data_IF_988317190479
#
_entry.id   IF_988317190479
#
_cell.length_a   1.000
_cell.length_b   1.000
_cell.length_c   1.000
_cell.angle_alpha   90.00
_cell.angle_beta   90.00
_cell.angle_gamma   90.00
#
_symmetry.space_group_name_H-M   'P 1'
#
loop_
_entity.id
_entity.type
_entity.pdbx_description
1 polymer ?
#
# COMPACT_ATOMS: atom_id res chain seq x y z
N UNK A 1 0.45 29.45 38.52
CA UNK A 1 1.55 29.54 39.77
C UNK A 1 2.42 30.57 39.30
N UNK A 2 2.57 31.92 40.46
CA UNK A 2 3.31 33.18 39.94
C UNK A 2 4.36 33.23 40.14
N UNK A 3 5.49 32.87 41.48
CA UNK A 3 6.78 32.74 40.92
C UNK A 3 7.56 31.58 41.62
N UNK A 4 8.37 30.71 40.46
CA UNK A 4 8.93 29.86 40.57
C UNK A 4 10.64 30.50 40.64
N UNK A 5 11.20 31.08 41.47
CA UNK A 5 12.40 31.82 41.85
C UNK A 5 13.67 30.85 42.67
N UNK A 6 14.66 30.92 43.06
CA UNK A 6 15.63 30.97 43.90
C UNK A 6 14.82 30.52 45.14
N UNK A 7 14.04 31.52 45.36
CA UNK A 7 13.50 31.44 47.22
C UNK A 7 12.18 30.50 46.90
N UNK A 8 11.62 29.88 45.39
CA UNK A 8 11.31 28.92 45.83
C UNK A 8 11.60 27.37 46.30
N UNK A 9 11.03 26.74 47.58
CA UNK A 9 11.16 25.82 47.90
C UNK A 9 10.58 24.44 47.42
N UNK A 10 9.33 24.79 47.05
CA UNK A 10 8.55 23.97 46.60
C UNK A 10 9.09 22.46 45.51
N UNK A 11 10.45 22.88 44.62
CA UNK A 11 10.92 22.38 43.87
C UNK A 11 10.19 22.40 42.39
N UNK A 12 9.74 23.64 41.82
CA UNK A 12 9.23 24.10 41.07
C UNK A 12 10.79 24.80 40.29
N UNK A 13 11.02 25.59 40.97
CA UNK A 13 12.25 26.42 39.91
C UNK A 13 13.42 25.22 39.77
N UNK A 14 13.77 25.00 39.34
CA UNK A 14 14.89 23.58 38.06
C UNK A 14 16.36 24.60 37.94
N UNK A 15 16.39 25.41 38.38
CA UNK A 15 17.93 26.35 39.04
C UNK A 15 18.24 26.95 37.03
N UNK A 16 19.36 27.67 37.16
CA UNK A 16 19.76 28.54 35.87
C UNK A 16 20.33 27.52 35.39
N UNK A 17 19.68 27.59 33.90
CA UNK A 17 20.38 26.64 32.83
C UNK A 17 21.23 27.05 31.65
N UNK A 18 22.72 26.75 31.03
CA UNK A 18 23.28 27.26 30.28
C UNK A 18 23.26 27.06 28.65
N UNK A 19 22.47 26.33 28.88
CA UNK A 19 22.05 25.71 27.34
C UNK A 19 20.04 26.16 27.50
N UNK A 20 19.48 26.27 26.28
CA UNK A 20 18.06 25.57 26.08
C UNK A 20 17.57 24.41 26.31
N UNK A 21 17.87 23.40 27.10
CA UNK A 21 17.64 22.17 26.96
C UNK A 21 17.72 21.88 28.84
N UNK A 22 17.07 20.86 29.30
CA UNK A 22 16.56 20.32 30.86
C UNK A 22 16.25 19.06 30.63
N UNK A 23 16.98 18.25 31.29
CA UNK A 23 16.79 16.96 31.62
C UNK A 23 16.00 16.59 33.31
N UNK A 24 14.88 16.31 33.16
CA UNK A 24 14.58 16.52 34.14
C UNK A 24 15.07 15.29 35.09
N UNK A 25 15.86 15.30 36.30
CA UNK A 25 16.43 14.09 37.32
C UNK A 25 15.29 12.98 37.51
N UNK A 26 13.80 13.61 37.81
CA UNK A 26 13.13 12.86 37.68
C UNK A 26 12.37 11.77 36.59
N UNK A 27 11.65 10.81 36.43
CA UNK A 27 11.25 9.96 35.67
C UNK A 27 9.68 11.22 35.82
N UNK A 28 9.41 11.29 34.67
CA UNK A 28 7.88 11.73 34.25
C UNK A 28 6.75 10.83 34.05
N UNK A 29 5.85 10.78 34.91
CA UNK A 29 4.58 9.81 35.01
C UNK A 29 3.94 10.02 33.84
N UNK A 30 3.69 8.92 33.44
CA UNK A 30 2.44 8.56 32.41
C UNK A 30 1.22 9.00 32.43
N UNK A 31 0.76 9.59 31.50
CA UNK A 31 -0.78 10.02 31.49
C UNK A 31 -0.85 11.85 32.34
N UNK A 32 0.48 12.16 33.09
CA UNK A 32 0.49 12.94 33.74
C UNK A 32 0.96 14.02 32.71
N UNK A 33 -0.37 15.22 32.75
CA UNK A 33 0.36 16.52 32.16
C UNK A 33 0.89 17.40 33.38
N UNK A 34 2.28 18.03 32.72
CA UNK A 34 3.68 18.84 33.39
C UNK A 34 3.42 20.28 32.40
N UNK A 35 3.67 20.88 33.26
CA UNK A 35 3.42 22.66 33.09
C UNK A 35 5.16 22.86 33.15
N UNK A 36 5.47 23.93 32.43
CA UNK A 36 7.01 24.22 32.09
C UNK A 36 6.40 25.97 31.91
N UNK A 37 7.69 26.50 32.10
CA UNK A 37 7.92 28.08 31.76
C UNK A 37 9.65 28.33 31.87
N UNK A 38 10.01 28.95 30.83
CA UNK A 38 11.17 29.23 30.95
C UNK A 38 11.22 30.83 30.96
N UNK A 39 12.25 31.14 31.69
CA UNK A 39 12.43 32.72 32.53
C UNK A 39 13.89 33.17 31.75
N UNK A 40 13.77 33.92 31.06
CA UNK A 40 15.15 34.44 30.40
C UNK A 40 15.94 34.96 31.65
N UNK A 41 16.78 35.52 31.98
CA UNK A 41 17.88 36.03 33.53
C UNK A 41 18.64 37.14 32.39
N UNK A 42 18.41 38.34 31.63
CA UNK A 42 18.66 39.18 31.18
C UNK A 42 20.04 39.57 31.47
N UNK A 43 20.73 40.56 31.06
CA UNK A 43 22.24 41.14 30.99
C UNK A 43 22.05 42.15 32.14
N UNK A 44 21.35 42.68 32.57
CA UNK A 44 20.70 43.85 33.27
C UNK A 44 20.53 43.44 34.98
N UNK A 45 20.60 41.74 35.01
CA UNK A 45 20.40 40.84 36.08
C UNK A 45 18.60 40.64 36.40
N UNK A 46 17.79 41.33 35.39
CA UNK A 46 16.07 40.84 35.36
C UNK A 46 15.72 40.19 34.79
N UNK A 47 14.86 39.73 34.84
CA UNK A 47 13.89 38.03 34.58
C UNK A 47 12.82 38.72 33.34
N UNK A 48 12.93 37.89 32.36
CA UNK A 48 11.68 38.25 31.25
C UNK A 48 11.32 36.94 31.65
N UNK A 49 9.47 36.69 31.82
CA UNK A 49 8.90 35.61 32.12
C UNK A 49 8.40 34.98 30.61
N UNK A 50 8.47 33.80 30.43
CA UNK A 50 8.34 33.03 29.30
C UNK A 50 6.47 32.81 29.18
N UNK A 51 6.38 32.39 28.40
CA UNK A 51 5.22 31.66 28.37
C UNK A 51 4.72 30.30 29.41
N UNK A 52 3.72 29.73 29.88
CA UNK A 52 3.67 28.65 30.25
C UNK A 52 3.27 27.56 28.90
N UNK A 53 3.57 26.77 28.75
CA UNK A 53 3.42 25.98 28.46
C UNK A 53 2.85 24.23 29.05
N UNK A 54 2.10 23.02 28.38
CA UNK A 54 2.20 22.00 28.98
C UNK A 54 2.14 21.08 27.94
N UNK A 55 2.83 19.52 28.52
CA UNK A 55 2.49 18.42 27.82
C UNK A 55 1.90 17.44 28.32
N UNK A 56 1.72 16.62 27.84
CA UNK A 56 1.14 14.90 28.62
C UNK A 56 2.05 14.01 28.39
N UNK A 57 2.74 13.32 29.01
CA UNK A 57 3.72 11.94 28.98
C UNK A 57 2.72 11.30 28.44
N UNK A 58 2.98 10.36 26.76
CA UNK A 58 2.25 9.41 26.75
C UNK A 58 2.13 8.43 27.55
N UNK A 59 0.82 7.67 27.20
CA UNK A 59 1.43 6.74 28.28
C UNK A 59 1.20 5.35 27.03
N UNK A 60 2.78 5.49 26.69
CA UNK A 60 3.25 4.61 25.64
C UNK A 60 4.66 4.63 25.56
N UNK A 61 5.55 4.41 25.59
CA UNK A 61 6.93 4.18 24.56
C UNK A 61 6.83 3.87 23.01
N UNK A 62 7.74 5.49 22.32
CA UNK A 62 7.25 4.90 20.94
C UNK A 62 8.84 4.17 20.51
N UNK A 63 8.41 2.94 20.11
CA UNK A 63 9.57 2.28 18.85
C UNK A 63 9.48 3.22 18.14
N UNK A 64 8.94 3.33 16.70
CA UNK A 64 8.89 4.32 15.96
C UNK A 64 7.48 5.03 15.32
N UNK A 65 7.33 6.53 15.49
CA UNK A 65 6.46 7.37 15.27
C UNK A 65 6.45 7.64 13.13
N UNK A 66 7.42 7.11 12.41
CA UNK A 66 7.56 7.45 11.27
C UNK A 66 7.91 8.53 10.93
N UNK A 67 8.11 9.48 11.60
CA UNK A 67 8.12 11.26 11.74
C UNK A 67 9.51 11.85 11.35
N UNK A 68 10.60 11.02 11.59
CA UNK A 68 12.10 11.01 11.63
C UNK A 68 12.48 10.69 10.00
N UNK A 69 11.58 10.38 9.46
CA UNK A 69 12.44 9.91 8.06
C UNK A 69 12.14 11.11 7.30
N UNK A 70 13.13 11.33 6.27
CA UNK A 70 13.10 11.92 4.60
C UNK A 70 13.72 11.68 3.77
N UNK A 71 13.85 12.29 2.76
CA UNK A 71 14.33 12.03 1.28
C UNK A 71 16.23 11.72 1.23
N UNK A 72 16.69 12.16 2.17
CA UNK A 72 17.91 12.40 2.43
C UNK A 72 18.72 11.40 2.59
N UNK A 73 19.73 10.55 2.08
CA UNK A 73 20.56 9.04 2.47
C UNK A 73 20.77 9.07 3.94
N UNK A 74 20.52 7.96 4.35
CA UNK A 74 20.64 7.39 5.98
C UNK A 74 19.19 8.07 6.59
N UNK A 75 18.55 8.81 6.31
CA UNK A 75 17.13 8.89 6.95
C UNK A 75 15.95 8.89 6.01
N UNK A 76 16.38 7.35 4.82
CA UNK A 76 14.87 7.12 4.28
C UNK A 76 13.97 6.17 4.93
N UNK A 77 12.59 5.99 4.83
CA UNK A 77 12.10 4.74 5.23
C UNK A 77 12.38 3.36 5.07
N UNK A 78 12.61 3.13 3.84
CA UNK A 78 13.04 2.02 4.02
C UNK A 78 14.58 1.26 4.06
N UNK A 79 15.74 2.27 4.79
CA UNK A 79 16.81 2.43 5.34
C UNK A 79 16.94 1.34 6.40
N UNK A 80 15.90 2.10 7.23
CA UNK A 80 16.01 1.63 8.65
C UNK A 80 14.51 0.31 8.47
N UNK A 81 13.79 0.00 7.61
CA UNK A 81 12.72 -0.68 7.58
C UNK A 81 12.83 -1.23 6.42
N UNK A 82 14.06 -2.15 6.01
CA UNK A 82 14.31 -2.24 5.41
C UNK A 82 13.36 -3.56 4.35
N UNK A 83 13.31 -3.70 3.35
CA UNK A 83 12.22 -4.24 2.41
C UNK A 83 12.87 -5.37 1.77
N UNK A 84 12.48 -6.14 0.96
CA UNK A 84 12.41 -7.10 -0.08
C UNK A 84 13.77 -7.29 -0.97
N UNK A 85 13.62 -5.38 -2.17
CA UNK A 85 14.04 -5.56 -2.84
C UNK A 85 15.70 -4.48 -2.94
N UNK A 86 15.77 -4.20 -1.39
CA UNK A 86 16.58 -3.06 -1.32
C UNK A 86 17.08 -2.29 -1.90
N UNK A 87 18.41 -1.60 -1.69
CA UNK A 87 18.53 -0.32 -2.53
C UNK A 87 20.19 -0.78 -3.24
N UNK A 88 21.00 0.49 -3.56
CA UNK A 88 22.34 0.06 -4.60
C UNK A 88 23.02 0.53 -3.51
N UNK A 89 23.06 0.51 -2.50
CA UNK A 89 23.89 0.67 -1.34
C UNK A 89 23.54 -0.48 0.04
N UNK A 90 22.65 -1.47 -0.36
CA UNK A 90 22.25 -2.69 0.94
C UNK A 90 21.20 -3.59 0.26
N UNK A 91 21.43 -4.88 0.52
CA UNK A 91 20.99 -5.87 -0.06
C UNK A 91 19.19 -5.79 0.71
N UNK A 92 18.50 -5.87 0.41
CA UNK A 92 16.88 -6.40 0.34
C UNK A 92 16.76 -7.68 0.99
N UNK A 93 15.72 -7.96 2.33
CA UNK A 93 15.75 -9.19 2.71
C UNK A 93 15.06 -10.09 1.98
N UNK A 94 15.14 -10.29 0.70
CA UNK A 94 14.85 -11.27 0.01
C UNK A 94 13.24 -12.21 0.01
N UNK A 95 12.47 -10.85 0.53
CA UNK A 95 10.99 -11.29 0.43
C UNK A 95 10.14 -10.23 -0.41
N UNK A 96 8.58 -10.23 -0.79
CA UNK A 96 8.08 -9.87 -1.61
C UNK A 96 7.83 -7.90 -1.53
N UNK A 97 8.29 -7.44 -0.12
CA UNK A 97 7.76 -6.39 0.03
C UNK A 97 8.72 -5.47 -0.51
N UNK A 98 7.96 -4.02 -0.60
CA UNK A 98 8.44 -2.98 -1.47
C UNK A 98 8.25 -1.91 -0.04
N UNK A 99 9.16 -0.97 0.58
CA UNK A 99 8.66 0.01 1.53
C UNK A 99 9.01 1.27 1.07
N UNK A 100 8.18 2.12 0.88
CA UNK A 100 8.17 3.19 0.67
C UNK A 100 7.82 3.49 -1.25
N UNK A 101 7.82 4.71 -1.51
CA UNK A 101 7.90 5.10 -3.27
C UNK A 101 8.98 4.69 -3.73
N UNK A 102 8.75 4.62 -4.90
CA UNK A 102 10.41 4.44 -6.02
C UNK A 102 11.13 5.59 -5.68
N UNK A 103 10.80 6.59 -5.48
CA UNK A 103 10.67 8.28 -5.84
C UNK A 103 10.53 9.13 -4.74
N UNK A 104 11.15 10.14 -4.51
CA UNK A 104 10.71 10.82 -3.30
C UNK A 104 9.27 11.58 -3.57
N UNK A 105 8.48 12.05 -2.23
CA UNK A 105 8.81 11.65 -1.55
C UNK A 105 8.97 10.10 -0.90
N UNK A 106 9.51 9.46 -0.32
CA UNK A 106 9.98 8.18 -0.02
C UNK A 106 9.00 7.09 0.99
N UNK A 107 8.38 8.67 2.05
CA UNK A 107 7.44 8.14 2.83
C UNK A 107 6.32 8.26 2.46
N UNK A 108 4.57 7.79 2.61
CA UNK A 108 3.41 8.52 2.24
C UNK A 108 3.23 9.55 3.05
N UNK A 109 2.40 10.75 2.55
CA UNK A 109 2.37 11.71 3.03
C UNK A 109 0.62 12.13 3.45
N UNK A 110 -0.32 11.42 2.85
CA UNK A 110 -1.52 11.39 1.86
C UNK A 110 -2.31 10.41 3.04
N UNK A 111 -1.80 9.44 2.99
CA UNK A 111 -2.39 8.30 3.62
C UNK A 111 -1.82 8.02 5.10
N UNK A 112 -2.12 9.31 6.53
CA UNK A 112 -1.04 9.19 7.18
C UNK A 112 -2.47 8.81 8.44
N UNK A 113 -1.81 8.27 9.58
CA UNK A 113 -2.78 8.20 10.78
C UNK A 113 -2.24 9.45 11.70
N UNK A 114 -1.19 9.65 11.82
CA UNK A 114 -0.34 11.01 12.76
C UNK A 114 0.42 11.47 12.26
N UNK A 115 0.96 12.86 12.85
CA UNK A 115 1.73 13.46 12.32
C UNK A 115 1.96 14.00 10.81
N UNK A 116 3.23 13.55 9.93
CA UNK A 116 3.04 13.93 8.53
C UNK A 116 2.84 13.33 7.56
N UNK A 117 3.18 11.95 7.91
CA UNK A 117 3.42 11.09 7.30
C UNK A 117 3.52 9.60 8.00
N UNK A 118 3.50 8.38 6.32
CA UNK A 118 3.60 7.33 6.78
C UNK A 118 4.17 5.81 6.50
N UNK A 119 4.70 4.75 7.08
CA UNK A 119 5.58 3.94 5.81
C UNK A 119 4.61 3.14 5.22
N UNK A 120 4.42 3.00 3.78
CA UNK A 120 3.87 2.26 3.36
C UNK A 120 4.52 1.00 2.88
N UNK A 121 3.75 -0.34 3.01
CA UNK A 121 4.81 -1.82 2.17
C UNK A 121 3.25 -1.96 1.35
N UNK A 122 3.98 -1.86 -0.03
CA UNK A 122 3.69 -2.74 -0.87
C UNK A 122 3.62 -4.42 -0.46
N UNK A 123 3.03 -5.57 -0.56
CA UNK A 123 3.44 -7.09 -0.67
C UNK A 123 2.91 -7.48 -1.88
N UNK A 124 4.19 -8.33 -2.97
CA UNK A 124 3.82 -8.96 -3.74
C UNK A 124 4.19 -10.80 -2.96
N UNK A 125 3.31 -11.61 -3.00
CA UNK A 125 3.32 -13.10 -2.33
C UNK A 125 3.22 -13.86 -3.91
N UNK A 126 2.68 -13.76 -4.67
CA UNK A 126 2.44 -14.96 -5.94
C UNK A 126 3.13 -15.30 -6.53
N UNK A 127 4.78 -15.15 -6.06
CA UNK A 127 5.35 -16.23 -6.34
C UNK A 127 5.55 -16.57 -7.60
N UNK A 128 5.27 -15.65 -8.82
CA UNK A 128 5.01 -15.56 -10.37
C UNK A 128 6.25 -14.97 -11.16
N UNK A 129 6.80 -15.78 -12.06
CA UNK A 129 8.37 -15.37 -12.55
C UNK A 129 9.38 -16.13 -10.99
N UNK A 130 9.26 -17.09 -10.51
CA UNK A 130 9.97 -17.58 -9.40
C UNK A 130 10.37 -16.49 -8.48
N UNK A 131 9.44 -14.99 -7.94
CA UNK A 131 9.33 -14.47 -6.90
C UNK A 131 8.52 -15.34 -5.71
N UNK A 132 9.04 -14.03 -4.81
CA UNK A 132 8.63 -14.16 -2.76
C UNK A 132 7.50 -14.37 -2.93
N UNK A 133 6.88 -15.78 -1.44
CA UNK A 133 5.96 -16.22 -0.97
C UNK A 133 5.14 -15.28 0.30
N UNK A 134 6.00 -14.22 0.51
CA UNK A 134 5.63 -13.77 1.84
C UNK A 134 6.75 -12.40 1.51
N UNK A 135 5.24 -11.40 2.55
CA UNK A 135 6.79 -9.92 2.19
C UNK A 135 6.78 -9.39 3.27
N UNK A 136 7.92 -8.77 3.97
CA UNK A 136 8.37 -8.64 5.18
C UNK A 136 9.25 -7.24 5.43
N UNK A 137 8.52 -5.42 5.79
CA UNK A 137 9.77 -5.01 6.34
C UNK A 137 9.92 -5.12 7.38
N UNK A 138 11.67 -5.17 7.65
CA UNK A 138 12.41 -5.45 8.85
C UNK A 138 13.19 -4.53 9.43
N UNK A 139 13.10 -4.34 10.59
CA UNK A 139 14.11 -3.32 11.23
C UNK A 139 14.86 -4.28 11.98
N UNK A 140 16.13 -3.42 12.64
CA UNK A 140 17.09 -3.85 13.37
C UNK A 140 17.64 -2.86 13.94
N UNK A 141 17.58 -2.98 15.35
CA UNK A 141 18.24 -2.02 16.01
C UNK A 141 19.76 -2.31 16.71
N UNK A 142 20.80 -1.58 16.05
CA UNK A 142 21.91 -1.92 16.59
C UNK A 142 22.35 -1.69 18.22
N UNK A 143 21.54 -1.41 18.90
CA UNK A 143 21.63 -2.42 20.63
C UNK A 143 20.41 -2.34 20.79
N UNK A 144 20.11 -3.84 21.18
CA UNK A 144 19.28 -4.95 21.65
C UNK A 144 18.19 -3.30 22.70
N UNK A 145 17.19 -4.06 22.51
CA UNK A 145 16.41 -2.79 23.10
C UNK A 145 15.63 -3.47 24.24
N UNK A 146 15.35 -3.08 25.56
CA UNK A 146 14.59 -3.95 26.73
C UNK A 146 13.06 -3.17 26.75
N UNK A 147 12.15 -4.45 25.84
CA UNK A 147 10.72 -3.96 26.02
C UNK A 147 9.96 -4.36 27.21
N UNK A 148 10.52 -4.54 28.50
CA UNK A 148 10.00 -5.11 29.64
C UNK A 148 9.91 -3.54 30.37
N UNK A 149 10.46 -2.76 29.79
CA UNK A 149 10.28 -1.51 30.80
C UNK A 149 9.24 -0.46 30.99
N UNK A 150 9.24 -0.27 31.91
CA UNK A 150 7.97 0.65 32.43
C UNK A 150 7.05 -0.11 32.46
N UNK A 151 7.00 -1.26 32.80
CA UNK A 151 5.63 -2.45 32.84
C UNK A 151 4.96 -2.26 31.50
N UNK A 152 5.69 -2.46 30.69
CA UNK A 152 4.95 -2.29 28.96
C UNK A 152 4.40 -3.85 28.91
N UNK A 153 3.05 -4.00 28.38
CA UNK A 153 2.32 -5.35 28.30
C UNK A 153 1.69 -5.85 27.03
N UNK A 154 2.20 -4.64 25.94
CA UNK A 154 1.47 -5.28 24.72
C UNK A 154 2.63 -3.58 23.54
N UNK A 155 2.41 -4.56 22.74
CA UNK A 155 2.86 -4.03 21.28
C UNK A 155 1.86 -3.42 20.64
N UNK A 156 1.67 -2.19 20.32
CA UNK A 156 0.72 -1.73 19.44
C UNK A 156 1.25 -1.27 18.14
N UNK A 157 0.40 -1.55 16.65
CA UNK A 157 0.74 -1.26 15.37
C UNK A 157 -0.53 -0.76 15.22
N UNK A 158 -0.14 0.93 14.56
CA UNK A 158 -1.59 1.36 13.89
C UNK A 158 -1.23 1.03 12.20
N UNK A 159 -2.20 0.54 11.90
CA UNK A 159 -2.42 0.11 10.52
C UNK A 159 -3.30 0.57 9.38
N UNK A 160 -3.55 0.26 8.24
CA UNK A 160 -4.19 0.48 7.46
C UNK A 160 -4.09 -0.23 5.88
N UNK A 161 -5.11 -0.75 5.67
CA UNK A 161 -5.36 -1.68 4.45
C UNK A 161 -5.70 -0.55 3.04
N UNK A 162 -6.19 -1.44 2.45
CA UNK A 162 -6.80 -0.96 0.89
C UNK A 162 -7.86 -2.16 0.88
N UNK A 163 -8.98 -1.57 0.15
CA UNK A 163 -10.35 -2.13 0.09
C UNK A 163 -9.82 -3.78 -0.71
N UNK A 164 -10.35 -4.44 -0.51
CA UNK A 164 -10.04 -5.56 -1.39
C UNK A 164 -11.12 -5.54 -2.80
N UNK A 165 -11.20 -6.30 -3.48
CA UNK A 165 -11.24 -6.60 -4.99
C UNK A 165 -13.15 -6.66 -4.53
N UNK A 166 -13.87 -5.71 -5.74
CA UNK A 166 -15.20 -5.71 -5.69
C UNK A 166 -15.47 -5.98 -6.93
N UNK A 167 -15.21 -6.36 -7.82
CA UNK A 167 -15.51 -6.26 -9.62
C UNK A 167 -15.27 -8.01 -9.38
N UNK A 168 -15.73 -8.50 -10.94
CA UNK A 168 -16.31 -9.97 -10.73
C UNK A 168 -15.82 -10.36 -12.21
N UNK A 169 -16.02 -11.82 -12.07
CA UNK A 169 -15.44 -12.36 -12.99
C UNK A 169 -15.67 -13.65 -13.72
N UNK A 170 -16.56 -13.99 -14.92
CA UNK A 170 -17.05 -15.01 -15.04
C UNK A 170 -16.30 -15.76 -16.62
N UNK A 171 -16.59 -17.17 -16.77
CA UNK A 171 -16.50 -17.21 -18.03
C UNK A 171 -17.62 -18.72 -17.92
N UNK A 172 -18.68 -18.32 -19.50
CA UNK A 172 -19.74 -19.62 -19.40
C UNK A 172 -18.97 -20.30 -20.98
N UNK A 173 -18.85 -21.75 -20.45
CA UNK A 173 -18.22 -22.43 -21.39
C UNK A 173 -19.68 -22.93 -22.54
N UNK A 174 -20.92 -22.71 -22.04
CA UNK A 174 -21.71 -22.72 -23.04
C UNK A 174 -21.85 -22.16 -24.51
N UNK A 175 -21.31 -20.70 -23.70
CA UNK A 175 -21.98 -19.62 -24.66
C UNK A 175 -20.54 -19.23 -25.13
N UNK A 176 -19.16 -19.63 -24.80
CA UNK A 176 -17.50 -18.89 -24.35
C UNK A 176 -18.12 -17.31 -24.38
N UNK A 177 -18.99 -17.36 -23.51
CA UNK A 177 -18.48 -15.95 -23.14
C UNK A 177 -17.65 -15.62 -21.83
N UNK A 178 -17.35 -14.46 -21.71
CA UNK A 178 -16.37 -14.16 -20.52
C UNK A 178 -17.25 -12.88 -20.13
N UNK A 179 -18.05 -12.83 -18.81
CA UNK A 179 -18.21 -11.48 -18.10
C UNK A 179 -17.29 -10.77 -17.14
N UNK A 180 -17.45 -9.61 -16.96
CA UNK A 180 -16.80 -8.54 -16.34
C UNK A 180 -16.90 -7.69 -16.35
N UNK A 181 -17.46 -7.57 -14.58
CA UNK A 181 -17.80 -6.23 -13.92
C UNK A 181 -17.10 -5.47 -13.16
N UNK A 182 -16.36 -4.63 -13.71
CA UNK A 182 -15.82 -3.26 -13.17
C UNK A 182 -16.35 -2.19 -12.61
N UNK A 183 -15.57 -1.28 -11.62
CA UNK A 183 -15.97 -0.11 -11.22
C UNK A 183 -14.74 0.44 -11.28
N UNK A 184 -14.17 1.83 -10.66
CA UNK A 184 -13.64 2.53 -10.60
C UNK A 184 -13.40 4.45 -11.47
N UNK A 185 -12.60 4.76 -11.27
CA UNK A 185 -12.76 6.93 -11.14
C UNK A 185 -12.70 6.74 -12.80
N UNK A 186 -11.51 5.87 -13.22
CA UNK A 186 -10.75 5.86 -14.74
C UNK A 186 -9.47 5.40 -14.69
N UNK A 187 -9.34 4.89 -15.85
CA UNK A 187 -8.30 4.47 -16.39
C UNK A 187 -7.21 6.01 -17.41
N UNK A 188 -6.70 7.11 -16.09
CA UNK A 188 -6.12 7.88 -16.81
C UNK A 188 -5.41 8.84 -15.51
N UNK A 189 -5.13 10.04 -15.89
CA UNK A 189 -4.19 11.18 -15.14
C UNK A 189 -2.59 10.74 -14.65
N UNK A 190 -2.62 10.01 -13.04
CA UNK A 190 -1.58 9.46 -12.70
C UNK A 190 -1.74 8.26 -11.87
N UNK A 191 -2.76 7.70 -11.88
CA UNK A 191 -3.30 6.43 -11.21
C UNK A 191 -4.49 5.79 -11.91
N UNK A 192 -4.59 4.66 -12.24
CA UNK A 192 -5.51 3.99 -12.77
C UNK A 192 -6.70 3.43 -11.60
N UNK A 193 -8.05 3.25 -12.18
CA UNK A 193 -8.77 2.94 -10.57
C UNK A 193 -9.77 2.16 -11.95
N UNK A 194 -9.77 0.59 -11.80
CA UNK A 194 -10.25 -0.39 -12.81
C UNK A 194 -10.22 -1.40 -12.63
N UNK A 195 -11.30 -2.77 -12.95
CA UNK A 195 -11.08 -4.22 -12.74
C UNK A 195 -10.21 -4.60 -14.22
N UNK A 196 -9.21 -5.64 -13.55
CA UNK A 196 -8.70 -6.30 -14.93
C UNK A 196 -8.44 -7.88 -14.61
N UNK A 197 -8.68 -8.65 -15.80
CA UNK A 197 -8.68 -9.81 -15.59
C UNK A 197 -7.21 -10.43 -16.89
N UNK A 198 -6.49 -11.15 -15.93
CA UNK A 198 -5.38 -10.90 -16.66
C UNK A 198 -4.63 -12.76 -16.64
N UNK A 199 -3.54 -12.73 -17.66
CA UNK A 199 -3.10 -13.85 -17.36
C UNK A 199 -1.31 -13.14 -17.22
N UNK A 200 -0.06 -13.91 -17.24
CA UNK A 200 1.33 -13.49 -17.43
C UNK A 200 2.01 -13.90 -18.76
N UNK A 201 2.57 -12.98 -19.28
CA UNK A 201 3.32 -12.61 -20.56
C UNK A 201 4.55 -12.54 -20.85
N UNK A 202 5.35 -13.38 -21.07
CA UNK A 202 7.04 -13.32 -21.38
C UNK A 202 7.16 -12.88 -22.87
N UNK A 203 7.56 -11.46 -22.78
CA UNK A 203 8.76 -10.96 -23.97
C UNK A 203 7.40 -10.80 -24.93
N UNK A 204 7.58 -11.02 -26.37
CA UNK A 204 6.07 -10.93 -27.13
C UNK A 204 5.22 -11.66 -27.47
N UNK A 205 4.22 -10.37 -27.75
CA UNK A 205 2.75 -11.36 -27.29
C UNK A 205 1.90 -10.27 -28.15
N UNK A 206 0.82 -11.09 -28.05
CA UNK A 206 -0.86 -10.61 -28.34
C UNK A 206 -1.81 -10.73 -27.51
N UNK A 207 -2.48 -10.31 -27.38
CA UNK A 207 -4.20 -10.29 -27.09
C UNK A 207 -5.54 -9.23 -28.10
N UNK A 208 -5.92 -10.52 -28.23
CA UNK A 208 -7.63 -10.24 -29.51
C UNK A 208 -8.64 -10.58 -28.79
N UNK A 209 -9.97 -9.81 -28.41
CA UNK A 209 -11.05 -9.74 -27.81
C UNK A 209 -12.26 -9.45 -28.79
N UNK A 210 -13.11 -10.38 -28.73
CA UNK A 210 -14.18 -9.40 -29.59
C UNK A 210 -15.26 -9.28 -28.11
N UNK A 211 -15.49 -7.53 -28.41
CA UNK A 211 -16.64 -7.32 -27.14
C UNK A 211 -17.95 -7.03 -27.58
N UNK A 212 -18.96 -8.18 -26.66
CA UNK A 212 -20.28 -8.55 -27.40
C UNK A 212 -20.86 -7.65 -26.80
N UNK A 213 -20.62 -6.63 -25.94
CA UNK A 213 -21.70 -5.93 -25.24
C UNK A 213 -20.71 -4.72 -24.39
N UNK A 214 -20.98 -3.49 -24.51
CA UNK A 214 -19.92 -2.47 -24.01
C UNK A 214 -20.63 -1.66 -22.62
N UNK A 215 -20.27 -2.38 -21.35
CA UNK A 215 -20.89 -2.77 -20.25
C UNK A 215 -22.05 -1.49 -19.89
N UNK A 216 -23.55 -2.24 -19.60
CA UNK A 216 -24.49 -0.99 -18.79
C UNK A 216 -23.75 -1.84 -17.18
N UNK A 217 -24.60 -1.48 -16.30
CA UNK A 217 -26.12 -0.52 -16.23
C UNK A 217 -25.40 1.04 -15.64
N UNK A 218 -24.06 1.19 -15.95
CA UNK A 218 -23.34 2.33 -15.83
C UNK A 218 -24.16 3.29 -16.78
N UNK A 219 -24.18 4.83 -16.79
CA UNK A 219 -24.22 5.28 -17.89
C UNK A 219 -23.48 6.44 -18.22
N UNK A 220 -22.27 6.28 -17.94
CA UNK A 220 -21.21 7.17 -18.09
C UNK A 220 -20.24 6.60 -19.63
N UNK A 221 -20.05 7.89 -20.28
CA UNK A 221 -20.21 8.01 -21.47
C UNK A 221 -18.81 7.61 -21.84
N UNK A 222 -17.54 7.61 -20.58
CA UNK A 222 -16.49 7.35 -20.84
C UNK A 222 -15.88 5.75 -20.21
N UNK A 223 -16.79 5.32 -19.41
CA UNK A 223 -17.08 3.76 -19.60
C UNK A 223 -15.65 2.90 -20.67
N UNK A 224 -14.54 2.86 -20.07
CA UNK A 224 -13.72 1.70 -20.85
C UNK A 224 -13.81 0.35 -20.81
N UNK A 225 -13.78 0.14 -22.35
CA UNK A 225 -14.05 -1.70 -21.80
C UNK A 225 -13.08 -2.15 -23.25
N UNK A 226 -12.03 -3.10 -23.02
CA UNK A 226 -10.87 -3.67 -23.93
C UNK A 226 -9.73 -4.85 -23.54
N UNK A 227 -8.73 -4.77 -24.34
CA UNK A 227 -7.71 -5.50 -24.39
C UNK A 227 -6.55 -4.15 -23.75
N UNK A 228 -5.96 -5.17 -22.79
CA UNK A 228 -4.40 -4.19 -22.03
C UNK A 228 -3.38 -4.96 -21.77
N UNK A 229 -2.23 -4.74 -22.02
CA UNK A 229 -1.29 -4.98 -21.83
C UNK A 229 -0.45 -4.14 -20.61
N UNK A 230 -0.15 -4.37 -19.52
CA UNK A 230 0.29 -3.83 -18.30
C UNK A 230 1.63 -4.50 -17.94
N UNK A 231 2.53 -3.75 -17.45
CA UNK A 231 3.63 -3.94 -16.89
C UNK A 231 3.60 -4.48 -15.27
N UNK A 232 2.53 -3.79 -14.25
CA UNK A 232 2.82 -4.56 -13.26
C UNK A 232 1.56 -4.06 -12.63
N UNK A 233 0.57 -4.42 -11.57
CA UNK A 233 -0.21 -3.84 -10.98
C UNK A 233 -0.54 -2.29 -10.11
N UNK A 234 0.67 -2.42 -9.92
CA UNK A 234 0.83 -0.71 -9.26
C UNK A 234 -0.62 0.47 -9.81
N UNK A 235 -0.59 1.36 -9.51
CA UNK A 235 -1.95 1.99 -10.19
C UNK A 235 -1.64 2.73 -11.13
N UNK A 236 -0.27 3.22 -10.97
CA UNK A 236 0.54 4.26 -11.96
C UNK A 236 1.27 3.29 -12.76
N UNK A 237 1.30 2.28 -13.00
CA UNK A 237 2.23 1.17 -14.32
C UNK A 237 1.66 1.50 -15.49
N UNK A 238 3.19 1.61 -16.56
CA UNK A 238 2.97 1.68 -17.77
C UNK A 238 2.11 0.68 -18.20
N UNK A 239 1.34 0.71 -19.32
CA UNK A 239 0.53 0.05 -19.74
C UNK A 239 -0.13 0.21 -21.59
N UNK A 240 -0.37 -0.35 -22.50
CA UNK A 240 -0.66 -0.48 -23.28
C UNK A 240 -2.85 -0.97 -23.86
N UNK A 241 -3.02 -0.24 -23.93
CA UNK A 241 -4.88 -0.31 -24.08
C UNK A 241 -5.11 -0.07 -25.22
N UNK A 242 -6.00 -1.10 -25.65
CA UNK A 242 -7.58 -0.40 -26.86
C UNK A 242 -8.27 -0.57 -26.12
N UNK A 243 -9.04 0.07 -26.13
CA UNK A 243 -10.27 1.07 -25.16
C UNK A 243 -11.59 1.19 -26.47
N UNK A 244 -12.86 0.58 -25.80
CA UNK A 244 -13.83 1.17 -26.63
C UNK A 244 -14.44 1.55 -25.36
N UNK A 245 -15.19 3.20 -25.67
CA UNK A 245 -16.50 4.01 -24.95
C UNK A 245 -17.49 3.74 -25.34
N UNK A 246 -18.64 4.02 -24.93
CA UNK A 246 -19.95 3.82 -25.63
C UNK A 246 -20.08 5.54 -26.56
N UNK A 247 -20.81 4.99 -27.38
CA UNK A 247 -21.71 6.65 -27.99
C UNK A 247 -21.05 7.06 -29.14
N UNK A 248 -21.93 8.02 -29.42
CA UNK A 248 -21.40 8.72 -30.97
C UNK A 248 -20.32 9.58 -31.16
N UNK A 249 -20.21 9.95 -29.47
CA UNK A 249 -19.43 11.25 -29.46
C UNK A 249 -17.37 10.77 -28.99
N UNK A 250 -17.74 9.91 -28.75
CA UNK A 250 -16.43 8.83 -28.10
C UNK A 250 -16.32 7.61 -29.36
N UNK A 251 -15.27 6.70 -28.66
CA UNK A 251 -15.11 5.84 -29.58
C UNK A 251 -14.24 4.72 -29.49
N UNK A 252 -13.30 4.65 -30.46
CA UNK A 252 -12.28 4.08 -30.24
C UNK A 252 -10.48 4.62 -29.57
N UNK A 253 -9.98 4.26 -28.29
CA UNK A 253 -8.82 4.62 -27.56
C UNK A 253 -7.99 3.69 -27.66
N UNK A 254 -7.00 4.28 -28.40
CA UNK A 254 -5.68 3.68 -28.29
C UNK A 254 -4.86 4.07 -26.31
N UNK A 255 -5.06 3.92 -25.52
CA UNK A 255 -4.65 4.66 -24.34
C UNK A 255 -3.08 3.89 -23.83
N UNK A 256 -2.21 4.72 -23.66
CA UNK A 256 -0.92 4.61 -22.84
C UNK A 256 -0.38 5.07 -21.87
N UNK A 257 0.55 4.02 -21.26
CA UNK A 257 1.34 4.70 -19.64
C UNK A 257 2.44 4.22 -20.22
N UNK A 258 3.73 5.56 -20.82
CA UNK A 258 4.76 5.29 -21.04
C UNK A 258 5.74 5.61 -20.15
N UNK A 259 5.01 6.09 -18.86
CA UNK A 259 6.33 6.37 -17.76
C UNK A 259 5.44 6.48 -16.52
N UNK A 260 6.01 6.30 -15.14
CA UNK A 260 4.99 6.10 -13.80
C UNK A 260 4.15 7.65 -13.82
N UNK A 261 2.93 7.42 -13.77
CA UNK A 261 1.96 8.89 -13.50
C UNK A 261 2.04 9.94 -14.72
N UNK A 262 2.39 9.32 -16.00
CA UNK A 262 1.91 9.76 -17.49
C UNK A 262 0.73 9.26 -17.74
N UNK A 263 -0.23 10.48 -18.72
CA UNK A 263 -1.40 9.20 -19.59
C UNK A 263 -1.90 10.01 -21.33
N UNK A 264 -1.58 9.15 -22.00
CA UNK A 264 -1.88 9.52 -23.30
C UNK A 264 -3.22 8.62 -23.74
N UNK A 265 -3.37 9.25 -24.71
CA UNK A 265 -5.18 8.50 -25.63
C UNK A 265 -4.72 8.89 -26.62
N UNK A 266 -4.74 7.84 -27.72
CA UNK A 266 -5.28 8.21 -29.47
C UNK A 266 -7.01 7.88 -29.56
N UNK A 267 -8.13 8.89 -29.16
CA UNK A 267 -9.17 8.97 -28.98
C UNK A 267 -9.61 9.20 -30.38
N UNK A 268 -10.60 8.47 -30.38
CA UNK A 268 -11.24 9.12 -32.22
C UNK A 268 -12.72 8.98 -31.90
N UNK A 269 -13.72 10.04 -32.79
CA UNK A 269 -15.24 9.80 -32.66
C UNK A 269 -14.93 8.66 -33.93
N UNK A 270 -15.51 7.71 -33.16
CA UNK A 270 -15.90 6.41 -33.96
C UNK A 270 -17.19 5.37 -33.55
N UNK A 271 -18.03 5.55 -34.39
CA UNK A 271 -19.26 5.50 -34.20
C UNK A 271 -19.29 3.71 -34.32
N UNK A 272 -18.62 2.99 -32.95
CA UNK A 272 -18.71 1.84 -32.87
C UNK A 272 -20.16 1.26 -32.31
N UNK A 273 -20.38 0.12 -32.97
CA UNK A 273 -21.40 -0.39 -32.28
C UNK A 273 -20.88 -2.19 -31.93
N UNK A 274 -20.87 -2.41 -30.76
CA UNK A 274 -21.07 -4.29 -30.18
C UNK A 274 -21.75 -4.49 -31.14
N UNK A 275 -21.16 -6.14 -32.05
CA UNK A 275 -20.03 -6.68 -31.32
C UNK A 275 -18.66 -6.27 -31.69
N UNK A 276 -17.47 -5.97 -31.41
CA UNK A 276 -16.64 -4.96 -32.12
C UNK A 276 -14.97 -6.06 -31.48
N UNK A 277 -14.00 -6.23 -32.29
CA UNK A 277 -12.90 -6.46 -31.51
C UNK A 277 -12.11 -5.62 -31.72
N UNK A 278 -11.04 -5.83 -30.91
CA UNK A 278 -9.87 -4.51 -30.01
C UNK A 278 -8.58 -5.68 -30.02
N UNK A 279 -7.40 -5.45 -30.44
CA UNK A 279 -6.11 -5.73 -30.32
C UNK A 279 -4.92 -5.27 -29.30
N UNK A 280 -4.29 -5.64 -29.08
CA UNK A 280 -3.08 -5.32 -28.66
C UNK A 280 -2.21 -6.42 -28.89
N UNK A 281 -0.50 -5.39 -29.50
CA UNK A 281 0.27 -6.61 -29.67
C UNK A 281 1.81 -5.96 -29.20
N UNK A 282 2.20 -6.59 -29.10
CA UNK A 282 3.63 -6.52 -28.56
C UNK A 282 4.81 -7.08 -29.03
N UNK A 283 5.89 -6.10 -29.40
CA UNK A 283 7.42 -6.27 -29.86
C UNK A 283 8.56 -5.89 -29.32
N UNK A 284 9.03 -6.57 -28.64
CA UNK A 284 10.02 -5.94 -27.71
C UNK A 284 9.10 -4.64 -26.60
N UNK A 285 9.70 -3.51 -26.67
CA UNK A 285 9.10 -2.34 -26.20
C UNK A 285 8.12 -1.60 -27.46
N UNK A 286 7.87 -1.85 -28.30
CA UNK A 286 6.58 -1.60 -28.95
C UNK A 286 5.83 -1.87 -28.54
N UNK A 287 4.43 -0.82 -28.25
CA UNK A 287 3.34 -1.78 -28.41
C UNK A 287 2.50 -0.92 -30.10
N UNK A 288 1.60 -1.34 -30.03
CA UNK A 288 0.48 -1.15 -31.24
C UNK A 288 -1.18 -1.78 -31.15
N UNK A 289 -1.90 -0.69 -30.75
CA UNK A 289 -3.54 -0.99 -31.12
C UNK A 289 -4.00 -1.09 -31.99
N UNK A 290 -4.42 -2.33 -32.27
CA UNK A 290 -5.54 -2.23 -33.53
C UNK A 290 -6.96 -2.53 -32.81
N UNK A 291 -7.52 -2.96 -34.09
CA UNK A 291 -9.41 -3.16 -34.22
C UNK A 291 -9.71 -3.09 -35.32
N UNK A 292 -11.31 -4.03 -34.96
CA UNK A 292 -11.38 -4.64 -36.40
C UNK A 292 -13.25 -4.79 -36.47
N UNK A 293 -14.28 -4.49 -37.50
CA UNK A 293 -15.24 -4.54 -37.26
C UNK A 293 -15.65 -6.31 -37.33
N UNK A 294 -15.15 -7.09 -38.18
CA UNK A 294 -15.03 -8.31 -38.51
C UNK A 294 -14.15 -9.59 -37.69
N UNK A 295 -12.67 -9.60 -37.11
CA UNK A 295 -12.05 -9.73 -36.79
C UNK A 295 -10.82 -10.54 -37.76
N UNK A 296 -11.26 -10.19 -39.25
CA UNK A 296 -10.37 -10.65 -40.40
C UNK A 296 -9.36 -9.48 -40.66
N UNK A 297 -10.04 -8.53 -41.12
CA UNK A 297 -9.62 -7.48 -41.41
C UNK A 297 -9.29 -6.28 -40.36
N UNK A 298 -7.79 -5.85 -39.79
CA UNK A 298 -6.99 -5.43 -39.00
C UNK A 298 -6.95 -3.96 -38.92
N UNK A 299 -7.05 -3.01 -38.88
CA UNK A 299 -6.88 -1.45 -38.48
C UNK A 299 -6.38 -1.30 -37.99
N UNK A 300 -4.79 -0.35 -37.41
CA UNK A 300 -4.43 0.27 -36.39
C UNK A 300 -4.98 1.59 -36.15
N UNK A 301 -5.22 1.91 -35.24
CA UNK A 301 -5.55 2.93 -34.24
C UNK A 301 -4.86 4.23 -34.81
N UNK A 302 -5.79 5.08 -35.80
CA UNK A 302 -4.97 6.15 -35.84
C UNK A 302 -4.91 7.22 -35.07
N UNK A 303 -3.62 7.70 -35.19
CA UNK A 303 -3.34 9.05 -34.07
C UNK A 303 -3.79 10.15 -34.81
N UNK A 304 -4.31 10.52 -35.87
CA UNK A 304 -4.52 11.77 -36.31
C UNK A 304 -5.67 12.49 -35.28
N UNK A 305 -6.18 12.19 -34.57
CA UNK A 305 -7.37 12.79 -33.71
C UNK A 305 -6.61 12.78 -32.43
N UNK A 306 -5.82 12.33 -31.74
CA UNK A 306 -4.47 12.34 -30.84
C UNK A 306 -4.79 13.71 -29.94
N UNK A 307 -4.51 13.16 -28.83
CA UNK A 307 -4.14 14.46 -27.76
C UNK A 307 -2.69 14.73 -27.85
N UNK A 308 -2.46 15.77 -28.24
CA UNK A 308 -0.62 16.10 -28.02
C UNK A 308 0.78 15.49 -27.96
N UNK A 309 0.64 14.75 -28.83
CA UNK A 309 2.21 14.04 -28.21
C UNK A 309 1.89 12.52 -27.98
N UNK A 310 0.78 12.25 -28.03
CA UNK A 310 0.19 10.80 -28.27
C UNK A 310 0.94 10.18 -29.67
N UNK A 311 1.15 8.51 -29.83
CA UNK A 311 1.62 7.78 -30.84
C UNK A 311 0.80 6.20 -31.10
N UNK A 312 0.53 6.19 -32.24
CA UNK A 312 0.50 4.42 -32.28
C UNK A 312 1.27 4.03 -33.73
N UNK A 313 2.31 3.09 -33.86
CA UNK A 313 2.80 2.19 -32.60
C UNK A 313 3.62 3.33 -31.89
N UNK A 314 4.13 2.99 -30.41
CA UNK A 314 4.60 3.57 -29.17
C UNK A 314 5.43 2.77 -28.60
N UNK A 315 6.77 3.26 -28.31
CA UNK A 315 7.57 2.51 -27.32
C UNK A 315 7.62 2.87 -25.93
N UNK A 316 7.07 1.78 -24.97
CA UNK A 316 6.93 1.62 -23.82
C UNK A 316 7.75 1.12 -23.23
N UNK A 317 9.36 1.14 -22.66
CA UNK A 317 9.79 0.41 -22.05
C UNK A 317 9.29 -0.47 -20.71
N UNK A 318 9.13 -2.09 -20.83
CA UNK A 318 8.63 -2.58 -20.31
C UNK A 318 9.57 -3.92 -19.89
N UNK A 319 9.64 -4.26 -18.58
CA UNK A 319 10.04 -5.81 -18.01
C UNK A 319 9.69 -6.59 -19.40
N UNK A 320 10.37 -7.55 -19.67
CA UNK A 320 10.07 -8.73 -19.85
C UNK A 320 9.10 -9.50 -19.92
N UNK A 321 8.58 -9.61 -18.27
CA UNK A 321 7.71 -10.12 -17.82
C UNK A 321 7.00 -9.26 -17.25
N UNK A 322 5.50 -9.54 -17.77
CA UNK A 322 3.97 -8.53 -17.72
C UNK A 322 3.02 -9.01 -17.46
N UNK A 323 2.24 -8.53 -17.42
CA UNK A 323 0.31 -8.98 -17.33
C UNK A 323 0.00 -8.87 -18.57
N UNK A 324 -1.10 -9.57 -19.31
CA UNK A 324 -1.94 -8.76 -20.56
C UNK A 324 -3.25 -9.67 -20.19
N UNK A 325 -4.51 -8.89 -21.02
CA UNK A 325 -5.64 -9.38 -20.35
C UNK A 325 -6.70 -8.50 -20.54
N UNK A 326 -8.03 -8.46 -20.12
CA UNK A 326 -9.34 -7.86 -20.28
C UNK A 326 -9.30 -6.76 -19.26
N UNK A 327 -9.93 -5.28 -19.67
CA UNK A 327 -9.84 -4.51 -18.60
C UNK A 327 -11.18 -3.62 -19.14
N UNK A 328 -11.96 -3.29 -17.42
CA UNK A 328 -13.07 -2.74 -17.38
C UNK A 328 -13.36 -1.96 -16.50
N UNK A 329 -13.80 -0.32 -16.80
CA UNK A 329 -14.01 0.84 -15.94
C UNK A 329 -15.31 1.53 -16.12
N UNK A 330 -16.25 1.63 -15.23
CA UNK A 330 -17.07 2.04 -15.26
C UNK A 330 -16.70 3.64 -15.29
N UNK A 331 -16.02 4.78 -14.91
CA UNK A 331 -15.72 5.90 -15.15
C UNK A 331 -16.31 6.06 -13.91
N UNK A 332 -16.87 6.08 -13.03
CA UNK A 332 -18.24 6.19 -11.65
C UNK A 332 -17.35 5.88 -10.55
N UNK A 333 -16.31 6.33 -9.41
CA UNK A 333 -16.06 5.29 -8.67
C UNK A 333 -16.79 4.71 -7.27
N UNK A 334 -18.02 4.95 -7.58
CA UNK A 334 -19.12 3.95 -7.14
C UNK A 334 -20.29 3.43 -7.85
N UNK A 335 -19.83 3.17 -8.84
CA UNK A 335 -20.58 2.39 -9.90
C UNK A 335 -19.87 1.59 -10.77
N UNK A 336 -20.93 0.52 -11.16
CA UNK A 336 -20.31 -0.68 -12.01
C UNK A 336 -20.78 -0.97 -13.67
N UNK A 337 -19.74 -1.66 -13.92
CA UNK A 337 -20.21 -1.60 -15.41
C UNK A 337 -19.90 -3.01 -15.55
N UNK A 338 -20.66 -4.12 -16.38
CA UNK A 338 -20.70 -5.42 -16.82
C UNK A 338 -20.57 -5.26 -18.11
N UNK A 339 -19.07 -5.80 -18.95
CA UNK A 339 -18.93 -6.07 -20.15
C UNK A 339 -18.78 -7.19 -20.72
N UNK A 340 -19.76 -7.82 -21.88
CA UNK A 340 -18.96 -9.33 -22.13
C UNK A 340 -18.24 -9.20 -23.08
N UNK A 341 -17.16 -10.44 -23.82
CA UNK A 341 -16.51 -10.88 -24.40
C UNK A 341 -16.36 -12.34 -24.54
N UNK A 342 -16.42 -12.35 -26.20
CA UNK A 342 -15.95 -13.62 -26.73
C UNK A 342 -14.94 -13.73 -27.59
N UNK A 343 -13.97 -15.20 -27.73
CA UNK A 343 -13.67 -15.50 -28.84
C UNK A 343 -11.79 -14.34 -28.26
N UNK A 344 -11.91 -14.59 -27.18
CA UNK A 344 -10.39 -14.09 -26.27
C UNK A 344 -9.72 -15.26 -26.00
N UNK A 345 -8.50 -14.47 -27.41
CA UNK A 345 -7.12 -15.22 -27.70
C UNK A 345 -5.74 -14.34 -27.26
N UNK A 346 -4.88 -14.96 -26.66
CA UNK A 346 -3.63 -14.66 -26.99
C UNK A 346 -1.98 -15.03 -27.39
N UNK A 347 -1.79 -14.67 -27.84
CA UNK A 347 -0.24 -15.24 -28.37
C UNK A 347 1.19 -14.83 -27.92
N UNK A 348 1.74 -15.71 -28.02
CA UNK A 348 2.91 -15.41 -27.28
C UNK A 348 3.48 -16.43 -25.90
N UNK A 349 4.60 -16.51 -25.62
CA UNK A 349 4.24 -16.75 -24.27
C UNK A 349 3.28 -16.66 -22.83
N UNK A 350 2.54 -16.97 -22.67
CA UNK A 350 1.39 -16.67 -22.10
C UNK A 350 1.16 -17.65 -21.71
N UNK A 351 0.48 -17.56 -19.89
CA UNK A 351 1.02 -18.58 -19.35
C UNK A 351 0.13 -18.20 -17.62
N UNK A 352 -0.46 -19.05 -17.22
CA UNK A 352 -1.08 -19.18 -16.24
C UNK A 352 -2.91 -19.28 -16.30
N UNK A 353 -3.53 -19.30 -15.57
CA UNK A 353 -4.66 -19.54 -15.19
C UNK A 353 -5.32 -17.99 -15.00
N UNK A 354 -6.53 -17.73 -15.26
CA UNK A 354 -7.03 -16.19 -15.50
C UNK A 354 -6.89 -15.57 -14.20
N UNK A 355 -6.52 -14.53 -13.85
CA UNK A 355 -6.78 -14.33 -12.79
C UNK A 355 -7.50 -12.97 -12.74
N UNK A 356 -7.67 -12.10 -11.50
CA UNK A 356 -8.68 -10.77 -11.26
C UNK A 356 -8.64 -10.02 -10.80
N UNK A 357 -8.69 -8.90 -10.27
CA UNK A 357 -9.01 -7.47 -9.39
C UNK A 357 -8.97 -6.95 -9.75
N UNK A 358 -9.67 -5.36 -8.83
CA UNK A 358 -9.26 -4.65 -9.07
C UNK A 358 -7.95 -3.53 -9.03
N UNK A 359 -7.90 -2.54 -9.63
CA UNK A 359 -6.91 -2.08 -9.38
C UNK A 359 -7.30 -0.30 -9.10
N UNK A 360 -6.82 0.13 -7.72
CA UNK A 360 -5.91 -0.29 -6.63
C UNK A 360 -6.81 -1.42 -6.22
N UNK A 361 -6.38 -2.78 -5.46
CA UNK A 361 -6.80 -3.65 -4.80
C UNK A 361 -6.49 -4.10 -3.58
N UNK A 362 -6.70 -4.71 -2.62
CA UNK A 362 -5.31 -6.33 -1.94
C UNK A 362 -6.02 -7.35 -1.69
N UNK A 363 -5.41 -7.86 -2.29
CA UNK A 363 -6.01 -9.32 -2.42
C UNK A 363 -5.59 -10.15 -0.76
N UNK A 364 -6.73 -10.61 -0.36
CA UNK A 364 -6.74 -11.21 0.85
C UNK A 364 -5.38 -12.00 1.64
N UNK A 365 -4.44 -11.30 2.41
CA UNK A 365 -3.66 -11.92 3.16
C UNK A 365 -3.40 -11.75 4.90
N UNK A 366 -2.98 -12.87 5.21
CA UNK A 366 -2.28 -12.61 6.63
C UNK A 366 -1.85 -11.35 6.81
N UNK A 367 -1.90 -10.26 7.76
CA UNK A 367 -0.50 -9.17 8.47
C UNK A 367 -0.66 -10.33 9.46
N UNK A 368 1.05 -10.10 9.94
CA UNK A 368 1.73 -10.20 11.34
C UNK A 368 3.07 -9.66 11.44
N UNK A 369 3.12 -9.64 12.86
CA UNK A 369 4.36 -8.76 13.29
C UNK A 369 5.31 -10.31 13.79
N UNK A 370 6.53 -10.16 13.62
CA UNK A 370 7.62 -10.55 14.19
C UNK A 370 8.97 -10.32 15.07
N UNK A 371 9.15 -10.82 15.83
CA UNK A 371 10.37 -9.90 16.84
C UNK A 371 10.58 -11.04 17.40
N UNK A 372 12.32 -10.90 17.06
CA UNK A 372 13.71 -11.32 17.12
C UNK A 372 14.51 -10.80 18.09
N UNK A 373 15.03 -11.50 19.44
CA UNK A 373 15.64 -11.66 20.23
C UNK A 373 17.47 -11.96 19.77
N UNK A 374 18.42 -10.83 20.49
CA UNK A 374 19.77 -10.83 19.92
C UNK A 374 20.67 -12.54 19.78
N UNK A 375 19.66 -13.23 20.84
CA UNK A 375 19.99 -14.57 20.37
C UNK A 375 19.83 -15.14 18.82
N UNK A 376 18.56 -14.86 18.67
CA UNK A 376 18.05 -15.06 17.18
C UNK A 376 16.93 -15.92 17.41
N UNK A 377 16.58 -15.95 19.12
CA UNK A 377 14.87 -16.84 19.18
C UNK A 377 13.63 -15.83 18.42
N UNK A 378 13.10 -16.40 17.37
CA UNK A 378 11.80 -15.63 16.75
C UNK A 378 10.66 -16.00 16.69
N UNK A 379 9.95 -15.37 17.14
CA UNK A 379 8.22 -15.28 16.98
C UNK A 379 7.47 -14.27 16.39
N UNK A 380 6.35 -15.39 15.05
CA UNK A 380 6.03 -14.42 14.53
C UNK A 380 4.53 -14.19 15.05
N UNK A 381 3.63 -13.60 15.31
CA UNK A 381 2.20 -13.52 15.86
C UNK A 381 1.43 -12.56 14.49
N UNK A 382 0.46 -13.47 14.27
CA UNK A 382 -0.92 -13.27 13.29
C UNK A 382 -1.82 -12.44 14.08
N UNK A 383 -2.33 -11.52 12.94
CA UNK A 383 -3.76 -10.79 13.21
C UNK A 383 -4.65 -11.50 13.04
N UNK A 384 -5.68 -11.85 13.82
CA UNK A 384 -6.60 -12.75 13.89
C UNK A 384 -7.34 -12.72 13.04
N UNK A 385 -8.12 -10.91 12.63
CA UNK A 385 -8.78 -11.21 11.28
C UNK A 385 -7.72 -11.19 9.95
N UNK A 386 -7.98 -12.52 9.39
CA UNK A 386 -7.56 -12.74 8.01
C UNK A 386 -7.38 -11.68 6.55
N UNK A 387 -8.47 -11.04 7.09
CA UNK A 387 -8.57 -10.23 5.70
C UNK A 387 -8.29 -8.48 6.30
N UNK A 388 -7.31 -8.58 7.40
CA UNK A 388 -6.82 -7.23 7.87
C UNK A 388 -6.28 -6.20 7.00
N UNK A 389 -5.15 -7.01 6.32
CA UNK A 389 -4.61 -6.11 5.06
C UNK A 389 -5.63 -5.01 3.71
N UNK A 390 -7.20 -6.05 4.40
CA UNK A 390 -8.09 -5.15 3.29
C UNK A 390 -9.38 -4.29 4.30
N UNK A 391 -8.56 -4.14 5.26
CA UNK A 391 -9.26 -2.90 6.50
C UNK A 391 -9.12 -1.47 6.32
N UNK A 392 -9.96 -0.76 5.11
CA UNK A 392 -8.92 0.20 4.64
C UNK A 392 -9.41 1.63 5.32
N UNK A 393 -9.62 1.46 6.73
CA UNK A 393 -9.35 2.37 8.06
C UNK A 393 -8.10 2.42 9.00
N UNK A 394 -7.58 3.24 9.22
CA UNK A 394 -6.76 3.47 10.29
C UNK A 394 -7.33 2.43 11.95
N UNK A 395 -6.17 1.34 12.20
CA UNK A 395 -6.90 0.61 13.07
C UNK A 395 -5.88 0.50 14.08
N UNK A 396 -5.36 0.26 15.47
CA UNK A 396 -4.61 0.11 16.24
C UNK A 396 -4.84 -1.56 16.71
N UNK A 397 -3.94 -2.24 16.12
CA UNK A 397 -3.63 -4.12 16.27
C UNK A 397 -2.91 -3.70 17.88
N UNK A 398 -3.09 -4.08 18.75
CA UNK A 398 -2.22 -4.59 20.01
C UNK A 398 -1.75 -5.77 20.14
N UNK A 399 -1.16 -6.52 20.51
CA UNK A 399 -0.61 -7.89 20.46
C UNK A 399 -0.05 -8.01 22.18
N UNK A 400 -0.49 -9.03 23.09
CA UNK A 400 0.35 -9.03 24.25
C UNK A 400 1.67 -9.72 24.05
N UNK A 401 2.78 -8.95 24.49
CA UNK A 401 4.03 -9.55 24.50
C UNK A 401 4.66 -10.80 24.89
N UNK A 402 2.97 -11.36 26.06
CA UNK A 402 3.69 -12.45 26.74
C UNK A 402 2.97 -13.65 25.43
N UNK A 403 2.83 -13.43 23.91
CA UNK A 403 2.75 -14.33 23.03
C UNK A 403 4.33 -14.46 22.81
N UNK A 404 4.83 -13.73 22.33
CA UNK A 404 6.52 -13.89 22.16
C UNK A 404 7.31 -14.54 23.01
N UNK A 405 7.05 -13.98 24.39
CA UNK A 405 7.65 -14.22 25.34
C UNK A 405 7.33 -15.75 25.92
N UNK A 406 6.14 -16.11 25.84
CA UNK A 406 5.70 -17.45 26.12
C UNK A 406 6.43 -18.34 24.75
N UNK A 407 6.75 -18.16 23.71
CA UNK A 407 7.67 -19.01 22.57
C UNK A 407 9.19 -18.78 22.87
N UNK A 408 9.07 -18.27 23.84
CA UNK A 408 11.09 -18.13 24.44
C UNK A 408 11.86 -16.50 23.99
N UNK A 409 11.11 -15.84 23.31
CA UNK A 409 11.57 -14.66 22.42
C UNK A 409 12.43 -14.55 24.19
N UNK A 410 12.97 -13.13 24.19
CA UNK A 410 13.63 -12.36 25.49
C UNK A 410 13.38 -11.14 25.50
N UNK A 411 12.60 -10.79 25.91
CA UNK A 411 11.58 -9.67 26.00
C UNK A 411 12.81 -8.46 26.32
N UNK A 412 13.96 -8.53 26.91
CA UNK A 412 14.63 -7.54 27.63
C UNK A 412 16.12 -7.35 26.24
N UNK A 413 15.95 -8.02 25.36
CA UNK A 413 16.81 -8.33 24.66
C UNK A 413 16.54 -8.44 22.85
N UNK A 414 15.40 -7.60 22.88
CA UNK A 414 14.81 -7.68 21.23
C UNK A 414 16.04 -6.77 20.44
N UNK A 415 16.08 -7.28 19.31
CA UNK A 415 17.58 -7.14 18.21
C UNK A 415 16.70 -6.60 16.92
N UNK A 416 15.68 -7.42 16.44
CA UNK A 416 15.23 -6.89 15.31
C UNK A 416 13.36 -7.68 15.51
N UNK A 417 12.53 -6.22 14.88
CA UNK A 417 10.85 -6.56 14.04
C UNK A 417 10.87 -6.64 12.93
N UNK A 418 9.61 -7.26 12.28
CA UNK A 418 9.14 -7.21 10.88
C UNK A 418 7.67 -7.26 11.09
N UNK A 419 7.42 -6.50 10.25
CA UNK A 419 5.79 -6.40 9.40
C UNK A 419 5.58 -7.17 8.12
N UNK A 420 4.92 -8.00 8.82
CA UNK A 420 4.74 -8.75 7.37
C UNK A 420 3.49 -8.84 6.94
N UNK A 421 3.26 -9.67 5.52
CA UNK A 421 2.10 -10.07 5.41
C UNK A 421 2.09 -11.18 4.28
N UNK A 422 1.21 -12.28 4.69
CA UNK A 422 1.78 -13.50 3.97
C UNK A 422 1.77 -14.49 5.48
N UNK A 423 2.65 -15.54 5.05
CA UNK A 423 3.22 -16.36 5.94
C UNK A 423 4.95 -16.78 6.11
N UNK A 424 5.60 -16.36 6.98
CA UNK A 424 6.79 -16.28 7.46
C UNK A 424 7.19 -17.68 7.64
N UNK A 425 6.50 -18.57 8.48
CA UNK A 425 6.99 -20.18 9.25
C UNK A 425 6.69 -20.92 7.83
N UNK A 426 5.37 -20.65 6.78
CA UNK A 426 4.55 -21.63 6.03
C UNK A 426 4.34 -20.90 4.53
N UNK A 427 5.60 -20.03 3.86
CA UNK A 427 5.19 -19.32 2.85
C UNK A 427 4.44 -19.97 1.55
N UNK A 428 3.10 -19.34 1.26
CA UNK A 428 2.63 -20.18 0.29
C UNK A 428 2.22 -19.13 -0.43
N UNK A 429 2.04 -19.57 -2.04
CA UNK A 429 1.13 -18.36 -3.33
C UNK A 429 0.30 -17.91 -2.59
N UNK A 430 0.14 -16.12 -2.88
CA UNK A 430 -0.81 -15.71 -2.37
C UNK A 430 -0.78 -14.76 -3.67
N UNK A 431 -1.68 -13.14 -2.85
CA UNK A 431 -1.78 -12.09 -3.71
C UNK A 431 -0.40 -10.82 -3.83
N UNK A 432 -1.00 -10.15 -4.41
CA UNK A 432 -0.32 -8.72 -3.92
C UNK A 432 -1.75 -7.45 -3.35
N UNK A 433 -0.93 -6.07 -2.56
CA UNK A 433 -1.27 -5.45 -2.20
C UNK A 433 -0.36 -4.29 -1.34
N UNK A 434 -1.08 -3.53 -0.74
CA UNK A 434 -0.01 -2.12 -0.22
C UNK A 434 -0.72 -2.39 1.01
N UNK A 435 -0.36 -2.18 2.60
CA UNK A 435 -0.94 -1.71 3.45
C UNK A 435 0.29 -0.28 3.34
N UNK A 436 0.10 0.12 4.83
CA UNK A 436 0.53 2.02 5.61
C UNK A 436 0.45 1.28 7.16
N UNK A 437 1.60 1.60 7.35
CA UNK A 437 1.74 1.05 9.00
C UNK A 437 2.31 3.20 9.04
N UNK A 438 1.77 3.07 10.39
CA UNK A 438 2.03 4.38 11.41
C UNK A 438 2.20 4.23 12.87
N UNK A 439 3.21 4.84 13.86
CA UNK A 439 2.62 4.92 15.41
C UNK A 439 2.76 3.50 16.00
N UNK A 440 4.23 2.71 15.90
CA UNK A 440 4.33 1.70 16.12
C UNK A 440 4.97 1.91 17.94
N UNK A 441 4.51 1.45 18.75
CA UNK A 441 4.35 1.35 20.19
C UNK A 441 4.10 0.30 21.13
N UNK A 442 4.70 0.73 22.35
CA UNK A 442 4.99 -0.47 23.46
C UNK A 442 3.61 0.40 24.67
N UNK A 443 2.70 -0.09 24.94
CA UNK A 443 1.67 -0.25 25.93
C UNK A 443 1.79 -0.48 27.20
N UNK A 444 1.69 -0.07 28.37
CA UNK A 444 1.74 -0.53 29.56
C UNK A 444 0.21 -1.69 29.40
N UNK A 445 0.40 -2.43 30.68
CA UNK A 445 -0.97 -2.88 31.02
C UNK A 445 -1.85 -1.75 31.28
N UNK A 446 -2.90 -1.77 30.16
CA UNK A 446 -4.41 -1.10 30.05
C UNK A 446 -5.37 -1.96 29.69
N UNK A 447 -5.83 -2.63 31.15
CA UNK A 447 -6.92 -3.90 31.37
C UNK A 447 -7.35 -4.40 29.44
N UNK A 448 -6.77 -5.18 29.05
CA UNK A 448 -6.96 -6.53 28.10
C UNK A 448 -7.59 -7.29 28.34
N UNK A 449 -8.87 -7.68 28.38
CA UNK A 449 -9.65 -8.58 28.63
C UNK A 449 -10.08 -8.95 30.06
N UNK A 450 -9.67 -8.50 30.98
CA UNK A 450 -10.14 -9.05 32.30
C UNK A 450 -11.79 -8.35 32.64
N UNK A 451 -12.24 -8.01 32.26
CA UNK A 451 -13.62 -7.31 32.09
C UNK A 451 -14.93 -8.07 31.26
N UNK A 452 -14.65 -8.97 30.69
CA UNK A 452 -15.21 -9.98 30.39
C UNK A 452 -15.35 -11.65 31.33
N UNK A 453 -16.16 -10.86 31.97
CA UNK A 453 -16.50 -12.35 33.22
C UNK A 453 -17.43 -12.59 32.36
N UNK A 454 -17.25 -14.25 32.33
CA UNK A 454 -18.12 -15.55 32.27
C UNK A 454 -17.10 -16.94 30.72
N UNK A 455 -16.89 -18.23 31.70
CA UNK A 455 -18.17 -18.82 31.94
C UNK A 455 -18.30 -19.14 33.48
N UNK A 456 -17.48 -18.85 34.16
CA UNK A 456 -17.17 -19.61 35.60
C UNK A 456 -17.88 -18.51 37.09
N UNK A 457 -18.46 -17.47 36.43
CA UNK A 457 -18.57 -16.13 37.73
C UNK A 457 -20.04 -16.68 38.12
N UNK A 458 -19.37 -17.40 39.22
CA UNK A 458 -20.01 -17.80 40.69
C UNK A 458 -20.48 -16.25 41.81
N UNK A 459 -20.73 -15.18 41.60
CA UNK A 459 -20.42 -14.59 42.64
C UNK A 459 -21.07 -14.58 44.57
N UNK A 460 -20.65 -15.11 44.85
CA UNK A 460 -21.09 -15.74 46.39
C UNK A 460 -21.12 -14.03 46.98
N UNK A 461 -21.94 -13.17 47.31
CA UNK A 461 -22.14 -12.36 48.27
C UNK A 461 -22.80 -11.73 48.32
#
# INVERSE_FOLDING_TARGET
MINADKSNKTGIYRGRQVSADYIPSESLQWGRTYYWRVDEYNSDNTISKGNVWSFTVPEYLVIDDLEDYNDNPNQRVFETWLDGFGHAEYAGNGTGSKVGHRQAPFAEQSIIHGGRQAMSIAYNNTGLAGTHLYSEAKRTWAVPQDWTRHGVKSVGLWFRGMQGSVGDFSYDSTTGHYTVTGGGADIWDKADAFYYVFKCLEGDGEIIARIVEIGGPSTNEWRKVGVMVRETLDVDSRHAFMAVTPGSSHGLAFQYRDKSGTSHSEHGVDNIKAPYWVKVVRRGNEFTGYHSPDGITWTMKDPSGAESGASNPVTIEMNSKVYIGLAVTSHEADAMCTSVFSDVNTNGAVTGSWMSQDIPSNASEPLYIAMEDNEGQIKAVTHPDANAVQIDKWQEWRIDLEEFGNAGVNLTNIRKMCVGVGSRDNPQRGGIGKIYIDDIRLHPSRHVSSVLKQDDDLSGG
#
